data_IF_524016263357
#
_entry.id   IF_524016263357
#
_cell.length_a   1.000
_cell.length_b   1.000
_cell.length_c   1.000
_cell.angle_alpha   90.00
_cell.angle_beta   90.00
_cell.angle_gamma   90.00
#
_symmetry.space_group_name_H-M   'P 1'
#
loop_
_entity.id
_entity.type
_entity.pdbx_description
1 polymer ?
#
# COMPACT_ATOMS: atom_id res chain seq x y z
N UNK A 1 42.89 53.08 -46.61
CA UNK A 1 41.52 52.54 -47.41
C UNK A 1 41.52 51.59 -45.85
N UNK A 2 40.53 52.29 -45.53
CA UNK A 2 40.12 51.26 -43.88
C UNK A 2 39.08 51.13 -43.88
N UNK A 3 38.35 49.66 -44.25
CA UNK A 3 37.11 48.64 -44.57
C UNK A 3 36.74 48.35 -43.13
N UNK A 4 35.50 49.03 -42.50
CA UNK A 4 35.07 49.25 -41.49
C UNK A 4 33.53 48.61 -42.10
N UNK A 5 33.83 47.53 -41.62
CA UNK A 5 32.44 45.91 -41.67
C UNK A 5 31.33 46.00 -40.05
N UNK A 6 30.44 46.74 -41.23
CA UNK A 6 29.14 47.13 -40.23
C UNK A 6 28.08 45.96 -39.79
N UNK A 7 28.69 45.23 -38.31
CA UNK A 7 27.73 44.27 -38.18
C UNK A 7 26.58 44.98 -37.60
N UNK A 8 25.34 44.79 -38.25
CA UNK A 8 23.47 45.20 -37.42
C UNK A 8 23.62 43.87 -38.20
N UNK A 9 22.68 42.86 -37.08
CA UNK A 9 21.80 42.22 -37.57
C UNK A 9 21.04 42.08 -35.80
N UNK A 10 20.25 42.72 -35.70
CA UNK A 10 19.34 43.18 -34.77
C UNK A 10 17.84 42.50 -35.15
N UNK A 11 17.90 41.32 -35.43
CA UNK A 11 16.51 40.43 -35.66
C UNK A 11 15.66 40.44 -34.34
N UNK A 12 15.22 41.70 -34.27
CA UNK A 12 13.91 41.53 -33.21
C UNK A 12 12.72 40.44 -33.09
N UNK A 13 13.14 39.68 -32.78
CA UNK A 13 11.26 38.46 -32.69
C UNK A 13 10.52 39.59 -32.15
N UNK A 14 9.53 39.34 -33.24
CA UNK A 14 8.22 39.51 -33.19
C UNK A 14 7.44 39.49 -31.74
N UNK A 15 6.73 39.79 -31.38
CA UNK A 15 6.13 39.67 -30.05
C UNK A 15 5.63 38.71 -29.85
N UNK A 16 4.73 38.07 -31.29
CA UNK A 16 4.51 37.12 -31.03
C UNK A 16 5.20 35.81 -30.69
N UNK A 17 7.08 35.63 -31.70
CA UNK A 17 7.88 34.96 -31.51
C UNK A 17 8.13 34.56 -29.94
N UNK A 18 8.42 36.17 -29.35
CA UNK A 18 8.70 35.99 -27.98
C UNK A 18 8.21 35.26 -26.65
N UNK A 19 6.45 35.37 -27.14
CA UNK A 19 5.73 34.89 -26.28
C UNK A 19 5.32 33.09 -27.06
N UNK A 20 5.67 32.69 -28.14
CA UNK A 20 5.87 30.93 -27.93
C UNK A 20 7.22 30.77 -27.57
N UNK A 21 8.33 31.40 -27.36
CA UNK A 21 9.59 31.00 -26.93
C UNK A 21 9.40 30.75 -25.39
N UNK A 22 8.49 31.86 -24.77
CA UNK A 22 7.69 31.61 -23.34
C UNK A 22 7.49 30.78 -22.80
N UNK A 23 6.03 30.49 -24.01
CA UNK A 23 4.92 29.51 -23.95
C UNK A 23 5.91 27.85 -23.97
N UNK A 24 6.86 27.93 -24.72
CA UNK A 24 7.91 26.35 -25.15
C UNK A 24 8.75 26.36 -23.86
N UNK A 25 9.64 27.53 -23.18
CA UNK A 25 10.41 27.25 -21.87
C UNK A 25 8.99 26.89 -20.77
N UNK A 26 8.00 27.36 -20.20
CA UNK A 26 7.02 26.63 -19.57
C UNK A 26 6.85 25.73 -20.13
N UNK A 27 6.37 24.88 -20.80
CA UNK A 27 6.10 23.62 -21.38
C UNK A 27 7.24 22.68 -20.72
N UNK A 28 8.35 23.10 -20.96
CA UNK A 28 9.40 22.61 -20.98
C UNK A 28 9.95 22.04 -19.10
N UNK A 29 9.67 23.11 -18.24
CA UNK A 29 10.13 22.89 -16.93
C UNK A 29 8.77 21.84 -16.34
N UNK A 30 8.51 20.58 -16.29
CA UNK A 30 7.61 19.19 -16.01
C UNK A 30 8.08 19.36 -14.56
N UNK A 31 7.58 19.76 -13.97
CA UNK A 31 7.38 20.07 -12.52
C UNK A 31 7.27 18.32 -12.23
N UNK A 32 7.76 17.43 -12.40
CA UNK A 32 7.95 15.98 -11.87
C UNK A 32 6.86 16.21 -10.23
N UNK A 33 6.89 16.72 -9.84
CA UNK A 33 6.43 16.66 -8.23
C UNK A 33 4.71 17.46 -8.20
N UNK A 34 3.99 17.64 -9.58
CA UNK A 34 2.59 17.96 -9.61
C UNK A 34 2.38 16.94 -9.86
N UNK A 35 3.04 15.62 -9.99
CA UNK A 35 2.21 14.30 -10.20
C UNK A 35 1.21 13.77 -8.53
N UNK A 36 0.22 13.66 -8.96
CA UNK A 36 -0.50 12.61 -7.78
C UNK A 36 0.53 11.99 -6.40
N UNK A 37 0.52 11.52 -5.09
CA UNK A 37 0.95 10.98 -4.57
C UNK A 37 0.06 10.50 -3.64
N UNK A 38 -0.29 9.18 -3.33
CA UNK A 38 -1.49 8.57 -2.38
C UNK A 38 -0.42 7.64 -1.19
N UNK A 39 -1.27 8.24 -0.37
CA UNK A 39 -0.27 7.09 1.10
C UNK A 39 -1.85 6.04 1.44
N UNK A 40 -1.90 4.94 1.62
CA UNK A 40 -2.30 4.63 2.63
C UNK A 40 -1.53 3.85 3.57
N UNK A 41 -2.42 4.48 5.32
CA UNK A 41 -2.21 4.34 6.12
C UNK A 41 -3.68 3.82 6.90
N UNK A 42 -3.77 2.40 7.02
CA UNK A 42 -4.72 1.87 7.59
C UNK A 42 -4.48 2.04 9.21
N UNK A 43 -4.48 3.40 10.07
CA UNK A 43 -4.95 3.40 10.86
C UNK A 43 -3.45 2.66 12.32
N UNK A 44 -2.56 2.18 11.53
CA UNK A 44 -1.98 1.58 11.78
C UNK A 44 -0.44 1.99 13.07
N UNK A 45 -0.35 1.84 14.29
CA UNK A 45 0.41 2.30 15.60
C UNK A 45 1.87 2.59 14.43
N UNK A 46 2.35 1.48 14.20
CA UNK A 46 3.36 0.76 13.45
C UNK A 46 3.76 1.67 12.23
N UNK A 47 4.89 2.27 12.21
CA UNK A 47 5.27 3.42 11.09
C UNK A 47 6.17 2.07 9.93
N UNK A 48 7.20 1.54 10.50
CA UNK A 48 7.75 0.08 9.77
C UNK A 48 7.67 -0.87 10.32
N UNK A 49 7.81 -1.94 9.18
CA UNK A 49 7.86 -3.06 9.90
C UNK A 49 8.57 -3.62 10.80
N UNK A 50 9.77 -3.29 10.72
CA UNK A 50 10.70 -3.41 12.33
C UNK A 50 9.90 -3.19 13.34
N UNK A 51 9.18 -2.06 13.67
CA UNK A 51 8.55 -1.62 14.58
C UNK A 51 7.62 -3.02 15.38
N UNK A 52 6.50 -3.42 14.49
CA UNK A 52 5.43 -4.22 14.55
C UNK A 52 6.16 -5.69 14.86
N UNK A 53 7.63 -5.97 13.82
CA UNK A 53 7.85 -7.43 14.54
C UNK A 53 8.78 -7.33 15.60
N UNK A 54 9.46 -6.39 16.08
CA UNK A 54 9.79 -6.31 17.42
C UNK A 54 8.59 -6.12 18.30
N UNK A 55 7.92 -5.66 18.41
CA UNK A 55 6.48 -5.90 19.30
C UNK A 55 6.17 -7.09 19.53
N UNK A 56 5.93 -7.90 18.49
CA UNK A 56 5.70 -9.36 18.12
C UNK A 56 6.52 -10.09 19.22
N UNK A 57 7.60 -9.80 18.60
CA UNK A 57 8.79 -11.19 19.03
C UNK A 57 8.59 -10.68 20.91
N UNK A 58 8.37 -9.81 21.29
CA UNK A 58 7.79 -9.62 23.08
C UNK A 58 7.00 -10.56 23.49
N UNK A 59 5.93 -10.63 22.54
CA UNK A 59 4.75 -12.15 23.35
C UNK A 59 5.27 -13.13 23.33
N UNK A 60 5.45 -13.84 24.46
CA UNK A 60 5.65 -15.18 24.83
C UNK A 60 4.73 -15.87 25.01
N UNK A 61 4.48 -17.26 24.32
CA UNK A 61 3.57 -18.42 24.38
C UNK A 61 3.28 -18.89 26.09
N UNK A 62 2.37 -19.20 27.22
CA UNK A 62 2.08 -19.34 27.79
C UNK A 62 2.42 -18.09 28.75
N UNK A 63 2.73 -17.30 28.75
CA UNK A 63 3.38 -15.96 29.38
C UNK A 63 2.38 -14.96 29.43
N UNK A 64 2.53 -14.06 28.26
CA UNK A 64 1.95 -12.90 27.52
C UNK A 64 0.30 -12.98 27.53
N UNK A 65 -0.48 -11.90 28.31
CA UNK A 65 -1.65 -12.34 28.40
C UNK A 65 -2.35 -11.29 27.58
N UNK A 66 -3.95 -11.01 27.32
CA UNK A 66 -4.59 -9.94 26.55
C UNK A 66 -4.15 -8.96 26.62
N UNK A 67 -3.82 -8.62 28.48
CA UNK A 67 -3.77 -7.00 28.39
C UNK A 67 -2.19 -6.72 28.17
N UNK A 68 -1.69 -7.51 27.85
CA UNK A 68 0.07 -7.71 27.38
C UNK A 68 0.27 -6.92 26.33
N UNK A 69 -0.98 -8.27 25.63
CA UNK A 69 -0.81 -7.74 23.94
C UNK A 69 -1.73 -6.69 23.48
N UNK A 70 -2.69 -5.66 24.45
CA UNK A 70 -2.94 -4.47 24.13
C UNK A 70 -1.83 -3.58 23.90
N UNK A 71 -1.18 -3.41 25.42
CA UNK A 71 -0.21 -2.82 25.92
C UNK A 71 1.14 -2.96 24.90
N UNK A 72 1.36 -4.15 24.06
CA UNK A 72 2.32 -3.72 22.72
C UNK A 72 1.47 -3.78 21.36
N UNK A 73 -0.02 -3.18 21.34
CA UNK A 73 -0.39 -2.61 20.28
C UNK A 73 -1.36 -3.53 19.72
N UNK A 74 -1.14 -5.43 20.19
CA UNK A 74 -2.34 -5.99 19.45
C UNK A 74 -3.60 -5.55 20.23
N UNK A 75 -4.44 -4.69 19.95
CA UNK A 75 -5.53 -4.42 20.26
C UNK A 75 -6.29 -4.05 19.54
N UNK A 76 -7.78 -5.04 19.28
CA UNK A 76 -8.59 -5.18 18.09
C UNK A 76 -9.72 -4.04 18.51
N UNK A 77 -9.97 -3.70 19.39
CA UNK A 77 -10.37 -2.66 19.84
C UNK A 77 -10.61 -1.11 19.44
N UNK A 78 -8.39 -0.91 19.07
CA UNK A 78 -8.16 0.11 19.09
C UNK A 78 -7.47 0.09 17.69
N UNK A 79 -6.89 -0.85 16.91
CA UNK A 79 -6.51 -1.03 15.92
C UNK A 79 -7.44 -1.61 14.87
N UNK A 80 -7.72 -1.07 13.52
CA UNK A 80 -9.09 -1.40 12.39
C UNK A 80 -8.04 -2.63 11.56
N UNK A 81 -7.20 -2.87 12.16
CA UNK A 81 -6.55 -3.75 10.96
C UNK A 81 -5.98 -5.18 11.84
N UNK A 82 -6.99 -5.25 12.83
CA UNK A 82 -6.77 -6.41 13.49
C UNK A 82 -8.17 -6.81 14.66
N UNK A 83 -8.61 -8.44 13.80
CA UNK A 83 -9.53 -8.80 13.97
C UNK A 83 -9.69 -10.08 15.15
N UNK A 84 -10.12 -10.46 15.29
CA UNK A 84 -11.17 -11.58 16.52
C UNK A 84 -11.08 -12.53 15.98
N UNK A 85 -10.68 -13.68 16.01
CA UNK A 85 -11.35 -14.70 15.56
C UNK A 85 -11.78 -15.90 16.86
N UNK A 86 -13.35 -16.21 16.25
CA UNK A 86 -13.61 -17.35 16.89
C UNK A 86 -13.18 -18.81 17.17
N UNK A 87 -13.44 -19.50 17.41
CA UNK A 87 -12.38 -21.20 17.80
C UNK A 87 -13.45 -21.60 16.30
N UNK A 88 -13.95 -21.14 15.58
CA UNK A 88 -14.49 -21.79 14.37
C UNK A 88 -14.05 -21.41 13.59
N UNK A 89 -13.31 -19.89 13.42
CA UNK A 89 -12.51 -19.31 12.65
C UNK A 89 -10.88 -19.95 12.50
N UNK A 90 -10.82 -20.57 13.89
CA UNK A 90 -9.29 -21.48 14.23
C UNK A 90 -9.41 -22.33 13.37
N UNK A 91 -10.60 -23.62 13.70
CA UNK A 91 -10.41 -24.64 12.83
C UNK A 91 -10.50 -24.66 11.72
N UNK A 92 -11.21 -23.49 10.55
CA UNK A 92 -11.44 -22.88 9.67
C UNK A 92 -9.89 -23.14 8.93
N UNK A 93 -9.08 -22.01 9.67
CA UNK A 93 -7.94 -21.65 8.80
C UNK A 93 -6.74 -22.84 9.29
N UNK A 94 -7.00 -23.50 10.26
CA UNK A 94 -5.81 -24.63 10.36
C UNK A 94 -6.15 -26.15 9.73
N UNK A 95 -7.72 -25.84 9.47
CA UNK A 95 -7.97 -27.66 9.12
C UNK A 95 -9.05 -27.28 7.81
N UNK A 96 -8.76 -26.79 7.03
CA UNK A 96 -9.16 -26.34 5.71
C UNK A 96 -10.12 -27.19 4.66
N UNK A 97 -9.90 -28.56 5.34
CA UNK A 97 -10.46 -29.81 4.60
C UNK A 97 -10.44 -30.84 5.72
N UNK A 98 -11.21 -32.01 5.10
CA UNK A 98 -11.29 -33.09 6.28
C UNK A 98 -9.89 -34.15 6.10
N UNK A 99 -9.06 -34.29 5.34
CA UNK A 99 -7.44 -34.48 5.52
C UNK A 99 -6.71 -34.23 6.94
N UNK A 100 -7.09 -32.83 7.26
CA UNK A 100 -6.51 -32.52 8.72
C UNK A 100 -7.26 -32.58 10.01
N UNK A 101 -6.78 -33.63 10.66
CA UNK A 101 -7.65 -33.82 11.60
C UNK A 101 -6.78 -32.83 13.22
N UNK A 102 -7.54 -32.72 14.57
CA UNK A 102 -6.99 -31.87 15.73
C UNK A 102 -5.28 -32.53 16.18
N UNK A 103 -5.18 -34.04 15.66
CA UNK A 103 -3.81 -34.82 16.15
C UNK A 103 -2.72 -34.31 15.23
N UNK A 104 -2.85 -33.73 14.01
CA UNK A 104 -1.79 -33.40 13.16
C UNK A 104 -1.95 -31.67 13.66
N UNK A 105 -2.25 -31.19 14.48
CA UNK A 105 -2.28 -30.01 14.72
C UNK A 105 -1.22 -29.69 15.63
N UNK A 106 -0.25 -28.37 16.05
CA UNK A 106 0.22 -27.78 16.77
C UNK A 106 -0.68 -28.64 18.37
N UNK A 107 0.03 -28.71 19.32
CA UNK A 107 -1.03 -29.40 20.43
C UNK A 107 -1.05 -28.02 21.21
N UNK A 108 -0.45 -26.58 21.01
CA UNK A 108 -1.31 -25.85 21.62
C UNK A 108 -2.58 -25.54 20.78
N UNK A 109 -2.51 -25.04 19.78
CA UNK A 109 -3.67 -25.12 18.70
C UNK A 109 -5.19 -25.96 18.70
N UNK A 110 -4.83 -27.45 18.93
CA UNK A 110 -5.14 -28.35 19.45
C UNK A 110 -6.41 -28.69 20.68
N UNK A 111 -5.31 -27.91 21.61
CA UNK A 111 -5.86 -27.58 22.78
C UNK A 111 -6.73 -26.42 22.85
N UNK A 112 -6.71 -25.49 22.40
CA UNK A 112 -7.05 -23.84 22.49
C UNK A 112 -8.51 -24.11 21.66
N UNK A 113 -8.70 -25.18 20.71
CA UNK A 113 -9.77 -25.50 19.70
C UNK A 113 -10.97 -26.64 20.88
N UNK A 114 -10.63 -27.24 21.83
CA UNK A 114 -11.14 -27.99 22.50
C UNK A 114 -11.22 -27.36 23.86
N UNK A 115 -11.21 -26.19 23.90
CA UNK A 115 -11.64 -25.07 24.73
C UNK A 115 -12.60 -24.52 24.45
N UNK A 116 -12.94 -24.73 23.26
CA UNK A 116 -14.26 -23.72 22.50
C UNK A 116 -14.55 -22.34 22.52
N UNK A 117 -15.57 -21.87 23.01
CA UNK A 117 -15.68 -20.41 23.79
C UNK A 117 -14.61 -19.53 24.60
N UNK A 118 -13.40 -20.52 25.25
CA UNK A 118 -12.36 -20.20 26.14
C UNK A 118 -11.20 -19.45 24.87
N UNK A 119 -11.25 -20.03 23.68
CA UNK A 119 -10.35 -19.78 22.32
C UNK A 119 -10.86 -18.93 21.57
N UNK A 120 -9.53 -18.04 21.81
CA UNK A 120 -10.12 -16.82 20.51
C UNK A 120 -8.58 -16.45 19.76
N UNK A 121 -8.64 -15.79 18.41
CA UNK A 121 -7.45 -15.69 17.51
C UNK A 121 -7.39 -14.15 17.55
N UNK A 122 -6.50 -13.61 17.48
CA UNK A 122 -5.81 -12.45 16.91
C UNK A 122 -5.33 -12.50 15.27
N UNK A 123 -6.13 -12.08 14.20
CA UNK A 123 -5.26 -11.64 13.20
C UNK A 123 -4.61 -10.46 12.90
N UNK A 124 -3.83 -10.37 13.23
CA UNK A 124 -3.20 -8.74 13.01
C UNK A 124 -2.51 -8.19 11.60
N UNK A 125 -3.19 -7.61 10.43
CA UNK A 125 -2.56 -7.58 9.08
C UNK A 125 -2.14 -5.85 9.01
N UNK A 126 -1.10 -5.28 9.81
CA UNK A 126 -0.30 -4.02 9.94
C UNK A 126 0.07 -3.98 8.26
N UNK A 127 0.00 -2.84 7.32
CA UNK A 127 0.73 -2.25 6.49
C UNK A 127 0.53 -1.47 6.17
N UNK A 128 1.92 -0.63 5.66
CA UNK A 128 1.39 0.38 4.84
C UNK A 128 2.04 0.70 3.51
N UNK A 129 1.15 1.52 2.44
CA UNK A 129 1.84 1.14 1.28
C UNK A 129 1.53 2.78 0.67
N UNK A 130 2.76 3.70 -0.35
CA UNK A 130 2.94 4.68 -0.77
C UNK A 130 2.79 4.40 -2.38
N UNK A 131 2.14 4.62 -2.82
CA UNK A 131 2.01 5.08 -4.67
C UNK A 131 2.24 6.55 -4.83
N UNK A 132 3.08 7.09 -5.60
CA UNK A 132 3.96 7.69 -6.57
C UNK A 132 3.74 7.44 -7.49
N UNK A 133 3.04 8.48 -8.48
CA UNK A 133 3.08 8.63 -10.11
C UNK A 133 4.58 9.19 -10.35
N UNK A 134 5.45 8.62 -11.53
CA UNK A 134 6.37 9.38 -12.03
C UNK A 134 6.19 9.25 -13.33
N UNK A 135 6.99 10.41 -14.44
CA UNK A 135 7.41 10.37 -15.45
C UNK A 135 6.56 11.09 -16.13
N UNK A 136 6.67 11.41 -17.37
CA UNK A 136 5.91 12.56 -18.06
C UNK A 136 4.95 13.00 -17.70
N UNK A 137 5.06 14.68 -17.12
CA UNK A 137 3.41 14.69 -16.47
C UNK A 137 2.37 15.19 -17.67
N UNK A 138 2.81 15.57 -18.72
CA UNK A 138 1.98 15.89 -20.10
C UNK A 138 1.35 14.43 -20.16
N UNK A 139 1.95 13.33 -20.68
CA UNK A 139 1.30 12.28 -20.83
C UNK A 139 0.54 11.33 -19.95
N UNK A 140 1.00 11.84 -18.28
CA UNK A 140 -0.09 11.10 -17.53
C UNK A 140 -0.90 11.72 -17.05
N UNK A 141 -1.22 13.53 -17.54
CA UNK A 141 -2.38 14.02 -17.20
C UNK A 141 -3.07 14.00 -18.55
N UNK A 142 -2.80 13.31 -19.40
CA UNK A 142 -3.69 13.28 -20.98
C UNK A 142 -4.01 11.60 -20.87
N UNK A 143 -3.26 10.99 -19.94
CA UNK A 143 -4.10 9.14 -19.73
C UNK A 143 -3.28 8.05 -21.17
N UNK A 144 -1.75 9.13 -21.34
CA UNK A 144 -1.54 8.13 -22.25
C UNK A 144 -0.68 6.97 -22.12
N UNK A 145 0.06 7.63 -20.86
CA UNK A 145 1.16 6.71 -20.03
C UNK A 145 0.75 6.91 -18.86
N UNK A 146 0.87 6.50 -17.79
CA UNK A 146 0.82 6.22 -16.40
C UNK A 146 1.90 5.01 -15.91
N UNK A 147 2.68 5.75 -15.31
CA UNK A 147 3.99 4.80 -14.39
C UNK A 147 3.39 5.27 -12.68
N UNK A 148 3.35 4.31 -12.41
CA UNK A 148 3.15 4.46 -10.58
C UNK A 148 3.89 3.41 -9.89
N UNK A 149 4.94 4.18 -9.24
CA UNK A 149 5.50 3.27 -8.26
C UNK A 149 4.93 3.36 -7.12
N UNK A 150 5.14 1.98 -6.26
CA UNK A 150 4.52 1.80 -5.55
C UNK A 150 5.66 0.76 -4.19
N UNK A 151 5.43 1.56 -2.96
CA UNK A 151 6.65 1.11 -1.93
C UNK A 151 5.84 0.79 -0.38
N UNK A 152 6.10 0.04 0.14
CA UNK A 152 5.80 -0.03 1.59
C UNK A 152 6.20 -1.68 2.35
N UNK A 153 5.06 -1.65 3.06
CA UNK A 153 5.22 -3.09 4.24
C UNK A 153 4.03 -3.90 4.11
N UNK A 154 4.28 -5.19 4.79
CA UNK A 154 3.24 -5.99 4.88
C UNK A 154 3.09 -6.74 6.15
N UNK A 155 2.71 -6.94 7.08
CA UNK A 155 2.61 -7.79 8.21
C UNK A 155 1.73 -8.30 8.55
N UNK A 156 1.87 -9.97 8.55
CA UNK A 156 0.43 -10.78 9.17
C UNK A 156 0.77 -10.89 10.52
N UNK A 157 0.32 -11.62 11.35
CA UNK A 157 0.47 -12.54 12.75
C UNK A 157 -1.10 -12.68 13.13
N UNK A 158 -1.08 -13.95 13.50
CA UNK A 158 -1.91 -15.09 14.08
C UNK A 158 -1.27 -15.38 15.41
N UNK A 159 -2.14 -14.49 16.43
CA UNK A 159 -2.07 -15.00 18.07
C UNK A 159 -3.11 -15.69 18.47
N UNK A 160 -2.94 -16.97 18.79
CA UNK A 160 -3.92 -18.22 19.52
C UNK A 160 -3.52 -17.79 20.82
N UNK A 161 -4.94 -17.58 21.52
CA UNK A 161 -5.13 -17.35 23.20
C UNK A 161 -6.65 -18.46 23.82
N UNK A 162 -5.72 -18.87 24.31
CA UNK A 162 -7.04 -19.33 25.60
C UNK A 162 -6.60 -19.04 26.77
N UNK A 163 -8.16 -18.99 27.39
CA UNK A 163 -8.42 -18.22 29.00
C UNK A 163 -7.93 -17.13 28.86
N UNK A 164 -7.32 -16.03 27.58
CA UNK A 164 -7.13 -15.03 28.19
C UNK A 164 -5.39 -14.82 27.96
N UNK A 165 -4.71 -15.76 27.90
CA UNK A 165 -3.04 -16.46 27.43
C UNK A 165 -2.91 -16.54 26.59
N UNK A 166 -1.87 -16.09 25.66
CA UNK A 166 -1.18 -16.35 24.36
C UNK A 166 -1.19 -18.10 24.40
N UNK A 167 -1.45 -18.87 23.88
CA UNK A 167 -0.65 -20.00 23.41
C UNK A 167 -0.17 -20.11 22.36
N UNK A 168 -0.06 -19.58 21.07
CA UNK A 168 0.61 -19.97 20.14
C UNK A 168 0.36 -18.37 19.47
N UNK A 169 2.00 -18.63 18.38
CA UNK A 169 1.69 -17.20 17.72
C UNK A 169 2.36 -17.60 16.28
N UNK A 170 1.96 -17.03 15.22
CA UNK A 170 2.94 -16.87 13.76
C UNK A 170 3.01 -15.87 13.46
N UNK A 171 3.60 -15.41 12.30
CA UNK A 171 3.67 -14.25 11.32
C UNK A 171 4.29 -14.56 10.33
N UNK A 172 3.67 -13.79 9.35
CA UNK A 172 4.13 -13.86 7.96
C UNK A 172 4.56 -12.59 7.73
N UNK A 173 5.15 -11.95 6.32
CA UNK A 173 5.17 -10.61 5.74
C UNK A 173 6.15 -10.21 4.80
N UNK A 174 6.55 -9.30 4.21
CA UNK A 174 7.14 -8.55 3.51
C UNK A 174 7.76 -7.49 3.95
N UNK A 175 8.31 -7.00 4.39
CA UNK A 175 9.51 -6.20 5.43
C UNK A 175 9.74 -4.67 3.92
N UNK A 176 9.82 -5.00 2.54
CA UNK A 176 10.02 -4.28 1.34
C UNK A 176 8.91 -4.52 0.28
N UNK A 177 7.94 -4.22 0.20
CA UNK A 177 6.80 -4.21 -1.25
C UNK A 177 7.46 -3.27 -2.02
N UNK A 178 7.93 -3.41 -2.80
CA UNK A 178 8.27 -2.42 -4.06
C UNK A 178 7.50 -2.77 -5.63
N UNK A 179 6.97 -2.35 -6.08
CA UNK A 179 6.35 -2.50 -7.86
C UNK A 179 6.28 -1.30 -8.09
N UNK A 180 6.24 -1.80 -9.67
CA UNK A 180 6.02 -0.53 -10.69
C UNK A 180 4.76 -1.08 -11.39
N UNK A 181 3.51 -0.44 -11.74
CA UNK A 181 2.91 -0.61 -12.41
C UNK A 181 2.80 0.89 -14.04
N UNK A 182 2.85 0.12 -14.90
CA UNK A 182 2.42 0.59 -16.02
C UNK A 182 1.30 0.64 -16.94
N UNK A 183 0.62 1.72 -17.28
CA UNK A 183 -0.56 1.74 -17.91
C UNK A 183 -0.19 2.82 -19.16
N UNK A 184 -0.99 2.13 -19.79
CA UNK A 184 -0.42 2.39 -21.74
C UNK A 184 -1.80 2.79 -22.04
N UNK A 185 -2.36 3.91 -22.63
CA UNK A 185 -3.88 4.23 -23.14
C UNK A 185 -3.35 4.87 -24.67
N UNK A 186 -3.52 4.20 -25.53
CA UNK A 186 -2.67 4.41 -27.05
C UNK A 186 -3.62 5.48 -27.32
N UNK A 187 -4.44 5.03 -27.26
CA UNK A 187 -6.16 6.30 -27.35
C UNK A 187 -6.23 7.20 -26.72
N UNK A 188 -5.40 7.61 -25.21
CA UNK A 188 -5.61 8.62 -24.35
C UNK A 188 -7.09 8.34 -23.84
N UNK A 189 -7.54 9.45 -23.64
CA UNK A 189 -9.29 10.00 -23.09
C UNK A 189 -10.12 8.96 -23.01
N UNK A 190 -9.95 9.09 -24.77
CA UNK A 190 -11.28 8.69 -25.73
C UNK A 190 -11.38 7.32 -25.43
N UNK A 191 -10.23 6.33 -24.65
CA UNK A 191 -10.68 5.01 -24.97
C UNK A 191 -11.37 4.55 -23.76
N UNK A 192 -11.59 5.58 -22.76
CA UNK A 192 -12.44 5.41 -21.21
C UNK A 192 -13.84 5.88 -21.95
N UNK A 193 -14.11 6.10 -23.13
CA UNK A 193 -15.83 6.87 -23.60
C UNK A 193 -16.14 5.61 -23.60
N UNK A 194 -17.39 4.88 -23.53
CA UNK A 194 -18.45 3.86 -23.82
C UNK A 194 -18.71 4.50 -25.35
N UNK A 195 -19.40 3.31 -26.21
CA UNK A 195 -20.19 4.36 -27.61
C UNK A 195 -21.47 4.75 -26.93
N UNK A 196 -21.92 4.72 -26.44
CA UNK A 196 -23.45 4.23 -25.84
C UNK A 196 -23.34 6.03 -24.57
N UNK A 197 -22.64 6.32 -24.50
CA UNK A 197 -22.60 8.09 -23.93
C UNK A 197 -22.63 8.89 -24.63
N UNK A 198 -22.12 8.62 -26.13
CA UNK A 198 -22.02 9.62 -26.89
C UNK A 198 -23.19 10.27 -27.15
N UNK A 199 -24.20 9.80 -27.49
CA UNK A 199 -25.68 9.90 -27.63
C UNK A 199 -26.20 10.76 -26.38
N UNK A 200 -26.21 10.89 -25.64
CA UNK A 200 -26.64 11.49 -24.29
C UNK A 200 -26.21 12.96 -24.63
N UNK A 201 -24.80 13.59 -24.88
CA UNK A 201 -24.33 14.49 -25.20
C UNK A 201 -24.80 16.05 -25.58
N UNK A 202 -25.40 15.09 -27.10
CA UNK A 202 -25.95 15.95 -28.27
C UNK A 202 -27.49 15.67 -28.03
#
# INVERSE_FOLDING_TARGET
MTYTRKWSDNRSLSLTGRILVIVAVLLGIGCSNALPREEDNIGSRWKHFEEVRKDFDKIESYQTTQEDLKKLGFDPYTQPNIHILSYLDIIQRFMPNDSITLDDLDPAISFCIRSRAQCIGYEAQPSRSKSKRVGNVALDLLTFKRRTMRTGWSFYALIVINDGVVVYKVWSGEPIVSGEKIRKNPLGPIQGVNPGDIGKIL
#
